data_IF_336909745208
#
_entry.id   IF_336909745208
#
_cell.length_a   1.000
_cell.length_b   1.000
_cell.length_c   1.000
_cell.angle_alpha   90.00
_cell.angle_beta   90.00
_cell.angle_gamma   90.00
#
_symmetry.space_group_name_H-M   'P 1'
#
loop_
_entity.id
_entity.type
_entity.pdbx_description
1 polymer ?
#
# COMPACT_ATOMS: atom_id res chain seq x y z
N UNK A 1 3.26 26.85 43.80
CA UNK A 1 3.26 25.09 43.79
C UNK A 1 3.30 24.80 42.54
N UNK A 2 3.96 23.83 41.94
CA UNK A 2 4.55 22.67 40.85
C UNK A 2 2.74 21.57 41.39
N UNK A 3 1.53 21.86 42.19
CA UNK A 3 0.98 21.03 42.26
C UNK A 3 -0.47 21.73 41.02
N UNK A 4 0.10 23.19 40.91
CA UNK A 4 -1.25 23.94 40.13
C UNK A 4 -0.86 24.03 38.70
N UNK A 5 0.13 23.39 38.59
CA UNK A 5 0.61 23.16 37.04
C UNK A 5 0.32 21.73 36.33
N UNK A 6 -0.01 21.09 37.20
CA UNK A 6 -0.74 19.76 36.87
C UNK A 6 -2.24 19.95 36.58
N UNK A 7 -2.62 19.52 35.43
CA UNK A 7 -3.70 19.77 34.74
C UNK A 7 -4.77 18.14 34.12
N UNK A 8 -3.44 17.07 34.10
CA UNK A 8 -4.31 15.95 33.71
C UNK A 8 -2.83 14.93 34.19
N UNK A 9 -3.08 13.71 34.36
CA UNK A 9 -2.47 12.69 34.30
C UNK A 9 -2.37 11.86 33.20
N UNK A 10 -1.36 11.39 32.60
CA UNK A 10 -1.23 10.39 31.43
C UNK A 10 -0.55 9.28 31.72
N UNK A 11 -0.65 8.41 30.76
CA UNK A 11 -0.37 7.05 30.86
C UNK A 11 -0.33 6.54 28.89
N UNK A 12 0.60 6.42 28.86
CA UNK A 12 1.22 6.12 26.79
C UNK A 12 1.27 4.36 26.87
N UNK A 13 0.76 3.74 26.47
CA UNK A 13 0.81 2.33 25.94
C UNK A 13 0.89 2.09 24.16
N UNK A 14 1.82 1.45 23.92
CA UNK A 14 2.19 0.66 22.73
C UNK A 14 1.18 -0.42 22.58
N UNK A 15 0.29 -0.58 21.94
CA UNK A 15 -0.48 -1.47 21.67
C UNK A 15 -0.43 -2.17 20.63
N UNK A 16 0.31 -1.71 19.53
CA UNK A 16 0.95 -2.58 18.00
C UNK A 16 0.62 -3.90 17.83
N UNK A 17 1.17 -4.56 18.50
CA UNK A 17 1.00 -6.24 18.93
C UNK A 17 0.08 -6.96 19.90
N UNK A 18 -0.77 -5.54 20.56
CA UNK A 18 -1.97 -6.37 21.09
C UNK A 18 -3.17 -6.70 20.30
N UNK A 19 -3.80 -8.10 20.85
CA UNK A 19 -4.79 -8.59 19.98
C UNK A 19 -5.89 -8.96 20.64
N UNK A 20 -5.73 -9.37 22.57
CA UNK A 20 -6.57 -9.89 23.19
C UNK A 20 -6.68 -8.67 24.36
N UNK A 21 -7.99 -8.73 24.92
CA UNK A 21 -8.02 -7.70 25.84
C UNK A 21 -6.61 -7.70 27.02
N UNK A 22 -6.37 -6.85 27.50
CA UNK A 22 -4.77 -6.18 27.71
C UNK A 22 -5.90 -5.93 29.64
N UNK A 23 -5.10 -6.58 30.84
CA UNK A 23 -5.18 -6.23 32.14
C UNK A 23 -4.04 -5.61 32.49
N UNK A 24 -3.58 -4.36 33.10
CA UNK A 24 -2.19 -4.16 33.31
C UNK A 24 -2.10 -2.80 34.05
N UNK A 25 -1.40 -2.57 35.51
CA UNK A 25 -0.92 -2.00 36.23
C UNK A 25 -0.56 -0.88 35.49
N UNK A 26 -0.70 0.09 35.69
CA UNK A 26 -0.11 1.13 34.91
C UNK A 26 0.56 2.67 35.54
N UNK A 27 1.87 3.21 35.99
CA UNK A 27 1.74 4.16 36.57
C UNK A 27 1.67 5.64 35.57
N UNK A 28 0.74 6.40 36.41
CA UNK A 28 0.54 7.53 36.29
C UNK A 28 1.50 8.56 35.76
N UNK A 29 1.91 9.46 34.98
CA UNK A 29 2.45 10.97 34.97
C UNK A 29 1.79 11.88 34.80
N UNK A 30 2.54 12.36 35.87
CA UNK A 30 1.35 14.35 36.16
C UNK A 30 1.86 14.86 34.60
N UNK A 31 1.23 15.56 34.16
CA UNK A 31 1.56 16.52 33.08
C UNK A 31 0.57 18.07 32.94
N UNK A 32 1.55 19.03 32.58
CA UNK A 32 0.84 20.54 32.54
C UNK A 32 0.26 20.18 31.00
N UNK A 33 -0.36 22.30 31.18
CA UNK A 33 -1.07 22.29 29.60
C UNK A 33 -0.38 22.01 28.23
N UNK A 34 0.40 21.80 28.10
CA UNK A 34 1.42 21.26 27.18
C UNK A 34 1.75 19.83 26.78
N UNK A 35 1.35 18.95 27.94
CA UNK A 35 1.29 17.58 27.87
C UNK A 35 2.70 17.52 28.22
N UNK A 36 3.66 18.01 29.02
CA UNK A 36 4.56 18.17 29.57
C UNK A 36 4.56 17.29 31.21
N UNK A 37 5.63 16.18 31.21
CA UNK A 37 5.93 15.77 32.47
C UNK A 37 6.43 16.66 33.56
N UNK A 38 5.17 16.80 34.52
CA UNK A 38 5.07 17.56 36.11
C UNK A 38 6.28 16.95 36.86
N UNK A 39 7.79 17.29 37.12
CA UNK A 39 8.21 16.22 38.05
C UNK A 39 8.13 17.05 39.66
N UNK A 40 8.63 16.45 40.87
CA UNK A 40 8.14 16.50 41.75
C UNK A 40 6.53 17.18 42.19
N UNK A 41 6.42 16.09 41.72
CA UNK A 41 4.63 16.04 41.80
C UNK A 41 3.98 14.70 42.30
N UNK A 42 3.59 14.22 43.57
CA UNK A 42 3.55 13.01 43.35
C UNK A 42 1.82 12.71 43.81
N UNK A 43 1.20 12.28 42.75
CA UNK A 43 -0.01 11.33 42.57
C UNK A 43 -0.45 10.53 43.32
N UNK A 44 -2.14 10.25 43.95
CA UNK A 44 -2.16 9.30 44.91
C UNK A 44 -3.74 9.28 44.07
N UNK A 45 -3.98 7.57 43.62
CA UNK A 45 -2.90 7.09 43.24
C UNK A 45 -1.58 6.88 42.30
N UNK A 46 -0.43 6.65 42.51
CA UNK A 46 0.48 6.79 41.68
C UNK A 46 0.14 5.57 40.25
N UNK A 47 -0.77 4.15 40.82
CA UNK A 47 -0.52 2.88 39.73
C UNK A 47 -2.20 2.90 39.83
N UNK A 48 -2.81 2.51 38.73
CA UNK A 48 -3.89 2.48 38.38
C UNK A 48 -4.59 0.94 37.67
N UNK A 49 -4.89 0.11 37.95
CA UNK A 49 -5.14 -0.59 36.94
C UNK A 49 -5.84 -0.45 36.19
N UNK A 50 -5.44 -1.06 34.17
CA UNK A 50 -6.16 -0.68 33.24
C UNK A 50 -6.58 -1.56 32.65
N UNK A 51 -7.80 -1.98 32.41
CA UNK A 51 -8.75 -2.55 31.46
C UNK A 51 -8.62 -2.42 30.24
N UNK A 52 -7.92 -3.13 29.20
CA UNK A 52 -8.41 -2.67 27.86
C UNK A 52 -9.13 -3.70 26.79
N UNK A 53 -10.69 -3.63 26.58
CA UNK A 53 -11.26 -4.30 25.98
C UNK A 53 -11.05 -4.27 24.72
N UNK A 54 -10.20 -5.62 24.16
CA UNK A 54 -9.32 -5.45 22.72
C UNK A 54 -10.35 -6.31 22.13
N UNK A 55 -11.03 -6.41 20.88
CA UNK A 55 -11.90 -7.35 20.29
C UNK A 55 -11.36 -7.47 19.03
N UNK A 56 -11.50 -8.71 18.20
CA UNK A 56 -11.53 -8.72 16.55
C UNK A 56 -12.59 -7.97 16.44
N UNK A 57 -12.50 -7.02 14.87
CA UNK A 57 -13.16 -6.59 14.13
C UNK A 57 -13.60 -7.99 13.31
N UNK A 58 -14.89 -7.99 13.48
CA UNK A 58 -15.37 -9.75 12.75
C UNK A 58 -16.17 -9.03 11.32
N UNK A 59 -16.44 -7.54 11.45
CA UNK A 59 -16.84 -6.60 10.49
C UNK A 59 -15.31 -6.03 9.43
N UNK A 60 -14.42 -6.46 9.50
CA UNK A 60 -13.55 -6.11 8.22
C UNK A 60 -12.74 -7.57 8.31
N UNK A 61 -12.31 -7.69 7.08
CA UNK A 61 -11.61 -8.31 6.38
C UNK A 61 -10.47 -7.73 5.27
N UNK A 62 -9.29 -8.43 5.25
CA UNK A 62 -8.01 -8.28 4.82
C UNK A 62 -8.17 -8.79 3.51
N UNK A 63 -8.18 -8.33 2.43
CA UNK A 63 -8.10 -9.22 0.77
C UNK A 63 -7.26 -8.81 0.04
N UNK A 64 -6.35 -9.74 -0.59
CA UNK A 64 -5.29 -9.56 -1.67
C UNK A 64 -5.99 -8.85 -3.03
N UNK A 65 -4.92 -7.90 -3.64
CA UNK A 65 -5.89 -7.41 -4.67
C UNK A 65 -4.58 -7.49 -5.96
N UNK A 66 -5.47 -7.55 -7.64
CA UNK A 66 -4.56 -8.03 -8.74
C UNK A 66 -5.19 -6.95 -9.57
N UNK A 67 -4.06 -6.27 -10.52
CA UNK A 67 -4.35 -5.42 -11.06
C UNK A 67 -5.00 -6.20 -12.26
N UNK A 68 -6.21 -5.79 -12.97
CA UNK A 68 -7.01 -6.17 -14.08
C UNK A 68 -5.96 -5.80 -15.19
N UNK A 69 -5.35 -6.70 -15.93
CA UNK A 69 -4.45 -5.89 -17.64
C UNK A 69 -5.24 -6.44 -18.52
N UNK A 70 -5.86 -6.18 -19.21
CA UNK A 70 -6.28 -6.36 -20.92
C UNK A 70 -5.14 -6.09 -22.10
N UNK A 71 -5.53 -6.89 -23.23
CA UNK A 71 -4.68 -6.36 -24.16
C UNK A 71 -3.28 -7.32 -23.62
N UNK A 72 -2.75 -6.79 -25.15
CA UNK A 72 -0.85 -7.33 -25.29
C UNK A 72 -0.23 -5.74 -25.74
N UNK A 73 0.91 -5.27 -25.19
CA UNK A 73 1.42 -4.37 -26.63
C UNK A 73 1.39 -4.61 -27.39
N UNK A 74 1.89 -3.66 -28.55
CA UNK A 74 1.59 -3.99 -30.07
C UNK A 74 3.12 -4.22 -31.19
N UNK A 75 2.74 -4.91 -31.66
CA UNK A 75 4.27 -5.47 -32.17
C UNK A 75 5.28 -4.97 -32.20
N UNK A 76 5.84 -5.59 -31.85
CA UNK A 76 7.66 -4.97 -31.19
C UNK A 76 7.62 -4.53 -29.91
N UNK A 77 6.60 -4.33 -29.58
CA UNK A 77 7.05 -4.57 -27.77
C UNK A 77 6.61 -5.32 -26.74
N UNK A 78 6.91 -5.47 -25.50
CA UNK A 78 7.14 -6.61 -24.72
C UNK A 78 6.98 -5.60 -23.41
N UNK A 79 5.89 -6.66 -22.75
CA UNK A 79 5.73 -6.06 -21.35
C UNK A 79 7.03 -6.72 -20.44
N UNK A 80 7.84 -6.07 -19.50
CA UNK A 80 8.93 -6.85 -18.95
C UNK A 80 8.66 -7.01 -17.46
N UNK A 81 7.88 -5.87 -16.91
CA UNK A 81 7.63 -5.96 -15.60
C UNK A 81 6.58 -5.43 -15.49
N UNK A 82 5.54 -5.20 -14.41
CA UNK A 82 4.31 -5.03 -13.85
C UNK A 82 4.76 -4.99 -12.22
N UNK A 83 4.30 -3.83 -11.60
CA UNK A 83 4.61 -3.95 -9.67
C UNK A 83 3.16 -3.05 -9.56
N UNK A 84 3.14 -2.90 -8.49
CA UNK A 84 1.79 -2.34 -8.26
C UNK A 84 1.58 -2.23 -6.30
N UNK A 85 0.75 -1.48 -5.83
CA UNK A 85 1.25 -1.07 -4.28
C UNK A 85 -0.48 -0.28 -3.89
N UNK A 86 -1.27 -0.78 -3.00
CA UNK A 86 -0.37 -1.49 -1.87
C UNK A 86 -1.34 -3.26 -2.82
N UNK A 87 -0.81 -3.85 -2.05
CA UNK A 87 -1.34 -5.45 -2.43
C UNK A 87 -2.21 -5.99 -2.03
N UNK A 88 -2.79 -5.43 -0.60
CA UNK A 88 -3.82 -5.71 0.46
C UNK A 88 -4.50 -4.33 0.54
N UNK A 89 -5.99 -5.07 0.64
CA UNK A 89 -7.11 -3.61 1.09
C UNK A 89 -7.88 -4.08 2.35
N UNK A 90 -8.04 -3.21 3.33
CA UNK A 90 -9.10 -3.95 4.33
C UNK A 90 -10.56 -3.66 3.75
N UNK A 91 -11.23 -4.49 3.68
CA UNK A 91 -12.99 -4.14 3.24
C UNK A 91 -13.96 -4.60 4.96
N UNK A 92 -14.51 -3.59 4.49
CA UNK A 92 -16.04 -3.65 6.07
C UNK A 92 -17.03 -4.12 5.34
N UNK A 93 -17.77 -4.76 6.18
CA UNK A 93 -19.00 -5.42 5.67
C UNK A 93 -19.85 -5.85 6.80
N UNK A 94 -20.70 -6.67 6.86
CA UNK A 94 -21.44 -7.78 7.19
C UNK A 94 -20.70 -8.69 7.22
N UNK A 95 -20.39 -9.86 8.22
CA UNK A 95 -20.17 -10.85 8.36
C UNK A 95 -20.06 -12.04 7.20
N UNK A 96 -21.63 -11.87 6.63
CA UNK A 96 -21.87 -12.54 5.69
C UNK A 96 -21.44 -12.15 4.38
N UNK A 97 -21.61 -10.81 4.24
CA UNK A 97 -20.79 -10.44 3.00
C UNK A 97 -19.33 -10.53 2.71
N UNK A 98 -18.89 -10.35 3.68
CA UNK A 98 -17.24 -10.23 3.70
C UNK A 98 -17.07 -12.17 3.87
N UNK A 99 -17.95 -12.86 4.15
CA UNK A 99 -17.58 -14.07 3.47
C UNK A 99 -17.89 -14.46 2.43
N UNK A 100 -18.73 -13.78 1.82
CA UNK A 100 -19.55 -14.42 0.30
C UNK A 100 -18.40 -13.34 -1.10
N UNK A 101 -16.82 -12.62 -0.09
CA UNK A 101 -16.07 -11.50 -1.17
C UNK A 101 -14.76 -13.36 -1.53
N UNK A 102 -14.86 -12.93 -2.57
CA UNK A 102 -13.40 -13.56 -3.12
C UNK A 102 -12.16 -13.31 -2.57
N UNK A 103 -11.14 -13.86 -2.34
CA UNK A 103 -9.97 -13.99 -1.52
C UNK A 103 -9.12 -12.83 -2.30
N UNK A 104 -9.37 -12.63 -3.65
CA UNK A 104 -8.76 -11.13 -4.68
C UNK A 104 -9.35 -10.56 -5.31
N UNK A 105 -9.61 -9.46 -4.98
CA UNK A 105 -10.27 -8.57 -5.49
C UNK A 105 -9.52 -8.04 -6.97
N UNK A 106 -10.28 -7.42 -7.96
CA UNK A 106 -9.27 -6.63 -8.74
C UNK A 106 -9.62 -5.47 -9.04
N UNK A 107 -8.93 -4.77 -9.99
CA UNK A 107 -8.88 -3.17 -10.26
C UNK A 107 -9.75 -3.47 -11.50
N UNK A 108 -10.32 -1.65 -11.67
CA UNK A 108 -10.60 -1.25 -12.79
C UNK A 108 -9.59 -1.85 -13.56
N UNK A 109 -10.11 -2.32 -15.48
CA UNK A 109 -8.79 -2.56 -16.51
C UNK A 109 -7.72 -1.69 -17.08
N UNK A 110 -6.86 -2.29 -16.73
CA UNK A 110 -5.61 -1.69 -17.45
C UNK A 110 -5.26 -2.25 -19.10
N UNK A 111 -5.83 -1.36 -19.88
CA UNK A 111 -5.32 -1.74 -21.26
C UNK A 111 -4.25 -1.41 -22.16
N UNK A 112 -3.51 -2.43 -22.44
CA UNK A 112 -1.94 -2.66 -23.11
C UNK A 112 -2.01 -2.28 -24.69
N UNK A 113 -3.09 -2.54 -25.62
CA UNK A 113 -3.25 -2.42 -26.96
C UNK A 113 -2.45 -1.82 -27.27
N UNK A 114 -2.13 -0.55 -26.81
CA UNK A 114 -2.14 0.91 -28.11
C UNK A 114 -0.64 0.92 -27.08
N UNK A 115 -0.11 0.39 -25.45
CA UNK A 115 0.92 0.94 -25.37
C UNK A 115 1.82 0.48 -25.78
N UNK A 116 3.26 1.57 -26.20
CA UNK A 116 4.74 1.23 -26.40
C UNK A 116 5.75 1.70 -25.58
N UNK A 117 5.06 2.14 -24.55
CA UNK A 117 6.10 3.00 -23.68
C UNK A 117 5.79 2.31 -22.08
N UNK A 118 6.33 2.39 -20.98
CA UNK A 118 6.61 2.26 -19.69
C UNK A 118 5.28 3.62 -19.29
N UNK A 119 4.70 3.17 -18.33
CA UNK A 119 3.75 4.15 -17.55
C UNK A 119 3.08 3.69 -15.96
N UNK A 120 2.95 4.86 -15.72
CA UNK A 120 2.34 4.79 -14.39
C UNK A 120 0.61 5.48 -14.57
N UNK A 121 -0.06 4.20 -13.60
CA UNK A 121 -1.32 4.81 -13.31
C UNK A 121 -2.18 4.06 -12.07
N UNK A 122 -3.34 5.14 -12.01
CA UNK A 122 -3.95 4.30 -10.44
C UNK A 122 -5.07 4.30 -10.59
N UNK A 123 -5.88 3.08 -10.73
CA UNK A 123 -6.80 2.59 -10.89
C UNK A 123 -7.91 2.08 -9.62
N UNK A 124 -9.04 2.39 -9.29
CA UNK A 124 -9.65 2.08 -8.59
C UNK A 124 -10.17 0.50 -8.23
N UNK A 125 -10.13 -0.41 -6.82
CA UNK A 125 -10.35 -1.45 -6.88
C UNK A 125 -11.72 -1.86 -7.08
N UNK A 126 -12.62 -2.41 -7.78
CA UNK A 126 -13.67 -2.83 -7.86
C UNK A 126 -14.50 -3.85 -6.79
N UNK A 127 -15.42 -3.05 -6.26
CA UNK A 127 -16.35 -3.84 -5.12
C UNK A 127 -17.93 -3.98 -5.85
N UNK A 128 -18.26 -5.49 -6.62
CA UNK A 128 -19.51 -5.37 -6.45
C UNK A 128 -20.82 -5.51 -5.92
N UNK A 129 -20.46 -4.98 -4.60
CA UNK A 129 -21.46 -5.02 -3.15
C UNK A 129 -21.41 -3.48 -2.96
N UNK A 130 -22.50 -2.56 -3.06
CA UNK A 130 -22.18 -1.12 -2.82
C UNK A 130 -22.51 -1.04 -1.09
N UNK A 131 -22.86 -2.05 -0.33
CA UNK A 131 -22.76 -1.84 1.00
C UNK A 131 -21.28 -2.18 1.67
N UNK A 132 -20.53 -2.72 1.06
CA UNK A 132 -18.69 -2.63 1.14
C UNK A 132 -18.54 -1.62 1.12
N UNK A 133 -17.60 -1.75 2.25
CA UNK A 133 -16.63 -0.49 1.96
C UNK A 133 -15.26 -0.35 2.29
N UNK A 134 -14.47 -0.16 1.65
CA UNK A 134 -13.32 0.44 1.53
C UNK A 134 -12.53 0.94 2.76
N UNK A 135 -11.60 0.41 3.72
CA UNK A 135 -10.93 1.51 4.94
C UNK A 135 -9.78 1.87 4.34
N UNK A 136 -9.09 1.33 3.44
CA UNK A 136 -7.92 1.54 3.18
C UNK A 136 -7.83 2.39 1.70
N UNK A 137 -6.57 2.88 1.06
CA UNK A 137 -7.05 3.67 0.11
C UNK A 137 -7.88 2.61 -1.16
N UNK A 138 -8.77 3.73 -1.57
CA UNK A 138 -9.72 3.42 -2.73
C UNK A 138 -8.75 2.88 -4.08
N UNK A 139 -7.64 3.53 -4.42
CA UNK A 139 -7.04 3.11 -6.32
C UNK A 139 -5.42 2.71 -5.34
N UNK A 140 -5.04 1.96 -6.18
CA UNK A 140 -3.69 1.35 -6.22
C UNK A 140 -2.87 1.79 -7.54
N UNK A 141 -1.82 2.14 -6.78
CA UNK A 141 -1.01 2.70 -8.13
C UNK A 141 -0.28 1.91 -9.28
N UNK A 142 0.13 1.38 -9.96
CA UNK A 142 0.28 0.31 -11.17
C UNK A 142 1.58 0.82 -11.85
N UNK A 143 2.83 0.05 -11.90
CA UNK A 143 3.31 0.96 -12.47
C UNK A 143 4.08 -0.66 -14.11
N UNK A 144 4.01 -0.33 -14.69
CA UNK A 144 4.18 -0.59 -15.97
C UNK A 144 5.25 -0.62 -17.10
N UNK A 145 6.08 -1.72 -17.45
CA UNK A 145 7.29 -1.58 -17.74
C UNK A 145 6.94 -2.07 -18.87
N UNK A 146 7.26 -1.16 -20.20
CA UNK A 146 7.37 -1.76 -21.53
C UNK A 146 8.27 -1.40 -22.27
N UNK A 147 8.84 -2.21 -22.98
CA UNK A 147 10.03 -2.06 -23.91
C UNK A 147 9.71 -2.66 -25.54
N UNK A 148 10.72 -2.07 -26.18
CA UNK A 148 10.59 -2.32 -27.59
C UNK A 148 11.69 -3.27 -27.65
N UNK A 149 10.91 -4.86 -28.70
CA UNK A 149 11.86 -6.26 -28.47
C UNK A 149 13.01 -5.40 -29.98
N UNK A 150 14.60 -5.55 -29.39
CA UNK A 150 15.39 -5.44 -30.18
C UNK A 150 16.15 -6.94 -30.58
N UNK A 151 16.15 -6.93 -32.19
CA UNK A 151 16.71 -7.87 -32.48
C UNK A 151 18.45 -7.78 -33.30
N UNK A 152 19.49 -8.41 -33.52
CA UNK A 152 20.09 -8.14 -33.69
C UNK A 152 20.57 -8.93 -34.80
N UNK A 153 20.43 -8.15 -35.87
CA UNK A 153 21.26 -9.43 -37.24
C UNK A 153 22.98 -8.94 -37.31
N UNK A 154 23.33 -10.04 -37.54
CA UNK A 154 24.85 -10.04 -37.57
C UNK A 154 25.28 -10.05 -39.17
N UNK A 155 25.59 -9.46 -39.61
CA UNK A 155 26.31 -9.35 -41.22
C UNK A 155 28.11 -9.98 -41.15
N UNK A 156 28.23 -11.70 -41.50
CA UNK A 156 29.44 -12.06 -41.87
C UNK A 156 30.27 -11.29 -42.76
N UNK A 157 29.64 -10.98 -43.60
CA UNK A 157 29.89 -10.09 -44.84
C UNK A 157 29.55 -9.18 -45.38
N UNK A 158 29.94 -7.59 -45.22
CA UNK A 158 29.07 -6.70 -46.16
C UNK A 158 29.90 -6.38 -47.67
N UNK A 159 29.45 -6.82 -48.55
CA UNK A 159 30.21 -6.34 -50.02
C UNK A 159 30.03 -4.88 -50.22
N UNK A 160 31.31 -4.46 -50.01
CA UNK A 160 31.84 -2.58 -50.27
C UNK A 160 32.36 -2.22 -51.56
N UNK A 161 31.23 -2.23 -52.64
CA UNK A 161 31.69 -1.34 -53.47
C UNK A 161 32.25 -0.20 -53.59
N UNK A 162 33.51 0.58 -53.83
CA UNK A 162 33.89 1.35 -54.15
C UNK A 162 34.01 1.91 -55.59
N UNK A 163 33.16 2.63 -55.51
CA UNK A 163 32.89 3.74 -56.84
C UNK A 163 33.26 4.72 -57.04
N UNK A 164 34.28 5.05 -58.17
CA UNK A 164 35.15 5.97 -58.43
C UNK A 164 36.02 6.49 -58.16
N UNK A 165 37.06 4.92 -58.12
CA UNK A 165 38.67 5.23 -58.28
C UNK A 165 38.45 5.82 -60.24
N UNK A 166 38.59 6.98 -59.87
CA UNK A 166 39.42 7.40 -61.48
C UNK A 166 40.91 7.09 -61.22
N UNK A 167 41.12 5.99 -61.97
CA UNK A 167 42.49 5.52 -62.78
C UNK A 167 43.23 7.07 -62.90
N UNK A 168 43.99 7.95 -62.25
CA UNK A 168 44.47 9.15 -62.90
C UNK A 168 46.24 8.52 -62.92
N UNK A 169 46.66 8.42 -64.33
CA UNK A 169 47.92 8.43 -64.74
C UNK A 169 48.98 7.58 -63.95
#
# INVERSE_FOLDING_TARGET
>A
SKVNEVVAAQVELNLSQQRNPLETDVRLVPVDAEGNAVTDVTLEPQVIRLTLNIRRRDDVREISIRPDIQGTPPEGYVLNSLSYSPQVVLVSGSPSQLAALPDTLVTQAIDLSERTSSFETSVPVVLDDPNLLLLSRQNISVSIEISAVTSSKQFDSIPIEVLGLNNGL
#
